data_IF_928747879892
#
_entry.id   IF_928747879892
#
_cell.length_a   1.000
_cell.length_b   1.000
_cell.length_c   1.000
_cell.angle_alpha   90.00
_cell.angle_beta   90.00
_cell.angle_gamma   90.00
#
_symmetry.space_group_name_H-M   'P 1'
#
loop_
_entity.id
_entity.type
_entity.pdbx_description
1 polymer ?
#
# COMPACT_ATOMS: atom_id res chain seq x y z
N UNK A 1 10.77 6.80 17.74
CA UNK A 1 10.73 6.91 18.76
C UNK A 1 11.61 7.64 20.03
N UNK A 2 10.13 8.09 20.89
CA UNK A 2 10.42 8.89 21.81
C UNK A 2 10.75 8.12 23.56
N UNK A 3 11.80 8.81 24.04
CA UNK A 3 12.12 8.33 25.73
C UNK A 3 12.61 6.55 25.63
N UNK A 4 12.95 6.32 24.48
CA UNK A 4 13.47 4.60 24.40
C UNK A 4 14.64 4.70 23.23
N UNK A 5 15.64 3.57 23.43
CA UNK A 5 16.16 3.20 21.98
C UNK A 5 15.56 3.29 20.36
N UNK A 6 16.23 3.59 19.06
CA UNK A 6 15.86 3.97 17.92
C UNK A 6 15.69 2.53 16.96
N UNK A 7 16.35 1.05 17.90
CA UNK A 7 16.46 0.03 16.93
C UNK A 7 15.16 -0.65 17.37
N UNK A 8 15.19 -2.00 16.24
CA UNK A 8 14.12 -2.85 16.58
C UNK A 8 12.82 -2.54 16.31
N UNK A 9 12.65 -1.83 14.70
CA UNK A 9 11.19 -1.46 14.35
C UNK A 9 10.38 -3.06 14.20
N UNK A 10 9.44 -3.49 14.44
CA UNK A 10 8.48 -4.75 14.17
C UNK A 10 7.86 -4.68 13.34
N UNK A 11 7.40 -5.69 12.36
CA UNK A 11 6.67 -5.64 11.32
C UNK A 11 5.21 -4.90 12.02
N UNK A 12 4.16 -4.60 11.20
CA UNK A 12 2.96 -4.20 11.14
C UNK A 12 2.95 -3.18 12.64
N UNK A 13 3.71 -2.77 13.34
CA UNK A 13 3.83 -1.64 14.95
C UNK A 13 4.61 -0.85 14.13
N UNK A 14 5.98 -0.62 13.42
CA UNK A 14 6.65 0.61 13.26
C UNK A 14 7.20 0.40 11.32
N UNK A 15 5.98 0.41 10.41
CA UNK A 15 6.60 0.52 9.36
C UNK A 15 8.22 0.64 9.03
N UNK A 16 9.03 0.25 8.59
CA UNK A 16 10.59 1.15 8.69
C UNK A 16 11.23 1.41 7.38
N UNK A 17 11.80 2.46 7.53
CA UNK A 17 12.70 2.86 6.03
C UNK A 17 12.72 4.89 6.13
N UNK A 18 13.38 5.07 5.23
CA UNK A 18 13.57 6.43 5.16
C UNK A 18 13.68 7.51 3.84
N UNK A 19 13.88 8.45 3.34
CA UNK A 19 13.97 9.11 2.36
C UNK A 19 15.48 9.93 2.26
N UNK A 20 15.83 10.53 1.24
CA UNK A 20 16.76 10.73 0.77
C UNK A 20 18.24 9.78 0.61
N UNK A 21 19.31 10.00 1.03
CA UNK A 21 19.91 9.09 1.03
C UNK A 21 19.76 7.96 2.00
N UNK A 22 19.09 7.95 2.93
CA UNK A 22 18.19 6.71 3.87
C UNK A 22 17.49 5.91 2.77
N UNK A 23 16.76 6.13 1.21
CA UNK A 23 15.91 5.72 0.58
C UNK A 23 15.19 6.59 -0.02
N UNK A 24 14.26 6.11 -0.65
CA UNK A 24 13.13 6.08 -1.75
C UNK A 24 11.67 6.69 -0.80
N UNK A 25 11.49 6.52 0.47
CA UNK A 25 9.98 6.30 0.63
C UNK A 25 9.01 5.40 1.23
N UNK A 26 10.10 3.83 0.96
CA UNK A 26 9.72 3.03 1.08
C UNK A 26 9.38 2.60 2.66
N UNK A 27 8.57 1.92 2.78
CA UNK A 27 8.24 1.61 4.43
C UNK A 27 8.09 -0.19 4.60
N UNK A 28 8.54 -1.09 4.49
CA UNK A 28 8.70 -2.17 4.77
C UNK A 28 8.23 -2.63 6.04
N UNK A 29 7.08 -3.86 6.00
CA UNK A 29 6.87 -4.57 6.90
C UNK A 29 5.04 -3.18 7.34
N UNK A 30 5.33 -2.39 6.59
CA UNK A 30 3.48 -1.66 6.86
C UNK A 30 3.04 -2.11 5.44
N UNK A 31 1.68 -1.81 5.81
CA UNK A 31 0.42 -2.25 4.91
C UNK A 31 0.55 -1.64 3.30
N UNK A 32 1.62 -0.42 2.91
CA UNK A 32 1.31 -0.02 2.21
C UNK A 32 2.70 -0.84 0.69
N UNK A 33 3.25 -1.51 1.49
CA UNK A 33 5.40 -1.61 0.59
C UNK A 33 4.94 -2.96 -0.37
N UNK A 34 3.82 -3.57 -0.14
CA UNK A 34 3.15 -4.67 -1.25
C UNK A 34 2.87 -3.75 -2.53
N UNK A 35 2.18 -2.86 -2.09
CA UNK A 35 2.10 -1.75 -3.08
C UNK A 35 2.80 -1.59 -4.27
N UNK A 36 4.37 -1.34 -3.97
CA UNK A 36 5.45 -0.82 -4.77
C UNK A 36 5.95 -2.13 -5.30
N UNK A 37 5.09 -3.52 -5.02
CA UNK A 37 5.77 -4.43 -6.33
C UNK A 37 4.39 -5.06 -7.45
N UNK A 38 3.58 -4.43 -7.58
CA UNK A 38 2.25 -4.29 -8.26
C UNK A 38 1.93 -2.83 -8.91
N UNK A 39 1.49 -3.27 -10.18
CA UNK A 39 0.44 -2.17 -11.17
C UNK A 39 -0.88 -2.25 -10.66
N UNK A 40 -1.52 -1.04 -10.36
CA UNK A 40 -2.73 -0.52 -10.39
C UNK A 40 -3.98 -0.92 -11.35
N UNK A 41 -4.86 -1.87 -11.43
CA UNK A 41 -6.00 -1.96 -12.88
C UNK A 41 -6.61 -1.63 -12.62
N UNK A 42 -7.49 -1.12 -13.68
CA UNK A 42 -8.94 -0.80 -13.18
C UNK A 42 -9.73 -1.23 -14.86
N UNK A 43 -10.38 -2.10 -14.59
CA UNK A 43 -11.86 -2.92 -15.41
C UNK A 43 -12.98 -2.23 -15.29
N UNK A 44 -13.38 -1.68 -16.34
CA UNK A 44 -14.91 -1.03 -16.78
C UNK A 44 -15.57 -1.93 -17.53
N UNK A 45 -16.47 -2.25 -17.14
CA UNK A 45 -17.32 -3.80 -18.10
C UNK A 45 -18.67 -3.01 -18.32
N UNK A 46 -19.13 -2.38 -19.22
CA UNK A 46 -20.43 -1.92 -19.74
C UNK A 46 -21.72 -3.44 -19.37
N UNK A 47 -21.86 -3.64 -18.43
CA UNK A 47 -22.87 -4.73 -17.96
C UNK A 47 -24.51 -4.69 -18.61
N UNK A 48 -24.81 -3.41 -19.39
CA UNK A 48 -26.24 -2.94 -19.81
C UNK A 48 -26.39 -3.98 -21.18
N UNK A 49 -27.15 -4.60 -20.67
CA UNK A 49 -27.99 -5.76 -22.16
C UNK A 49 -29.46 -5.47 -22.35
N UNK A 50 -29.75 -5.19 -23.61
CA UNK A 50 -31.26 -4.89 -23.82
C UNK A 50 -32.13 -3.66 -22.83
N UNK A 51 -31.40 -2.65 -23.08
CA UNK A 51 -31.95 -1.89 -21.35
C UNK A 51 -31.95 -1.87 -20.66
N UNK A 52 -31.77 -3.26 -19.38
CA UNK A 52 -31.02 -3.77 -18.25
C UNK A 52 -30.20 -3.67 -18.14
N UNK A 53 -29.82 -3.56 -16.87
CA UNK A 53 -28.66 -3.46 -16.26
C UNK A 53 -28.70 -4.06 -14.65
N UNK A 54 -28.17 -5.49 -14.07
CA UNK A 54 -28.33 -5.84 -12.47
C UNK A 54 -27.76 -4.95 -11.64
N UNK A 55 -28.37 -5.02 -10.81
CA UNK A 55 -28.34 -4.35 -9.59
C UNK A 55 -27.03 -4.94 -8.47
N UNK A 56 -26.15 -4.22 -7.86
CA UNK A 56 -25.23 -4.99 -7.04
C UNK A 56 -25.77 -5.87 -6.18
#
# INVERSE_FOLDING_TARGET
YVNRGITGALVGRQPFGGFGMSGVGSKAGGRDYLLQFVEPRACCENTMRRGFAPGL
#
